data_IF_337420494555
#
_entry.id   IF_337420494555
#
_cell.length_a   1.000
_cell.length_b   1.000
_cell.length_c   1.000
_cell.angle_alpha   90.00
_cell.angle_beta   90.00
_cell.angle_gamma   90.00
#
_symmetry.space_group_name_H-M   'P 1'
#
loop_
_entity.id
_entity.type
_entity.pdbx_description
1 polymer ?
#
# COMPACT_ATOMS: atom_id res chain seq x y z
N UNK A 1 4.01 -2.46 -28.53
CA UNK A 1 3.31 -3.84 -27.64
C UNK A 1 2.06 -3.65 -27.21
N UNK A 2 0.92 -4.82 -27.37
CA UNK A 2 -0.40 -4.29 -27.03
C UNK A 2 -0.38 -5.55 -25.89
N UNK A 3 -0.75 -4.65 -24.52
CA UNK A 3 -0.58 -5.29 -23.23
C UNK A 3 -1.95 -4.91 -22.23
N UNK A 4 -2.56 -6.13 -22.00
CA UNK A 4 -3.49 -5.85 -20.57
C UNK A 4 -2.72 -5.43 -19.24
N UNK A 5 -3.18 -4.75 -18.67
CA UNK A 5 -2.80 -4.52 -17.50
C UNK A 5 -3.58 -4.53 -15.87
N UNK A 6 -4.25 -5.37 -15.34
CA UNK A 6 -4.80 -5.89 -14.34
C UNK A 6 -4.23 -6.45 -13.03
N UNK A 7 -5.19 -6.18 -11.75
CA UNK A 7 -4.91 -6.67 -9.99
C UNK A 7 -4.81 -8.01 -9.86
N UNK A 8 -4.93 -8.88 -11.03
CA UNK A 8 -5.38 -10.30 -10.77
C UNK A 8 -6.32 -10.81 -10.12
N UNK A 9 -7.55 -9.97 -9.74
CA UNK A 9 -8.83 -10.23 -10.13
C UNK A 9 -9.41 -11.38 -10.55
N UNK A 10 -10.21 -12.17 -9.78
CA UNK A 10 -10.63 -13.89 -10.40
C UNK A 10 -11.36 -13.50 -11.71
N UNK A 11 -12.34 -12.88 -11.52
CA UNK A 11 -13.13 -11.89 -12.57
C UNK A 11 -11.93 -11.89 -14.00
N UNK A 12 -10.94 -10.81 -13.24
CA UNK A 12 -9.82 -10.49 -15.09
C UNK A 12 -8.90 -11.18 -15.19
N UNK A 13 -8.64 -12.73 -14.41
CA UNK A 13 -7.20 -13.57 -14.58
C UNK A 13 -8.05 -14.68 -15.04
N UNK A 14 -7.33 -16.02 -15.57
CA UNK A 14 -8.06 -17.48 -16.10
C UNK A 14 -8.35 -17.41 -16.91
N UNK A 15 -10.08 -17.81 -17.08
CA UNK A 15 -11.10 -17.71 -17.95
C UNK A 15 -11.72 -16.46 -17.96
N UNK A 16 -11.37 -15.23 -17.39
CA UNK A 16 -12.68 -13.91 -17.46
C UNK A 16 -11.78 -13.19 -18.26
N UNK A 17 -12.15 -11.64 -17.86
CA UNK A 17 -11.57 -11.05 -18.79
C UNK A 17 -10.55 -10.85 -19.67
N UNK A 18 -9.58 -10.79 -19.52
CA UNK A 18 -8.18 -11.48 -19.99
C UNK A 18 -8.28 -12.12 -21.16
N UNK A 19 -9.05 -13.44 -21.04
CA UNK A 19 -9.22 -14.69 -21.75
C UNK A 19 -10.75 -14.05 -23.20
N UNK A 20 -11.03 -13.28 -22.67
CA UNK A 20 -12.08 -12.79 -23.54
C UNK A 20 -11.54 -11.29 -24.84
N UNK A 21 -10.72 -10.42 -24.23
CA UNK A 21 -9.87 -9.34 -24.89
C UNK A 21 -8.88 -10.79 -25.49
N UNK A 22 -8.42 -11.61 -25.14
CA UNK A 22 -6.99 -11.92 -25.90
C UNK A 22 -7.83 -13.33 -26.97
N UNK A 23 -9.11 -13.45 -27.07
CA UNK A 23 -10.10 -13.72 -28.13
C UNK A 23 -10.13 -12.89 -29.29
N UNK A 24 -10.33 -11.82 -29.13
CA UNK A 24 -10.28 -10.63 -29.92
C UNK A 24 -9.31 -9.98 -30.57
N UNK A 25 -8.09 -9.81 -29.60
CA UNK A 25 -6.32 -8.79 -29.51
C UNK A 25 -5.88 -10.19 -29.25
N UNK A 26 -5.63 -11.03 -30.29
CA UNK A 26 -4.68 -12.45 -29.40
C UNK A 26 -2.93 -11.71 -29.08
N UNK A 27 -2.77 -10.35 -29.62
CA UNK A 27 -1.76 -10.11 -29.28
C UNK A 27 -1.28 -9.02 -27.86
N UNK A 28 -2.72 -9.21 -27.28
CA UNK A 28 -2.74 -8.23 -25.84
C UNK A 28 -2.52 -9.02 -24.68
N UNK A 29 -1.26 -9.59 -24.27
CA UNK A 29 -0.44 -9.99 -23.39
C UNK A 29 -0.73 -9.40 -21.90
N UNK A 30 -1.19 -10.64 -21.28
CA UNK A 30 -1.98 -10.60 -19.87
C UNK A 30 -0.39 -9.83 -19.33
N UNK A 31 -0.65 -8.87 -18.40
CA UNK A 31 0.58 -8.50 -17.80
C UNK A 31 -0.31 -8.02 -16.28
N UNK A 32 0.28 -8.75 -15.22
CA UNK A 32 -0.59 -8.33 -13.56
C UNK A 32 0.46 -7.07 -13.55
N UNK A 33 -0.05 -6.43 -12.57
CA UNK A 33 0.03 -4.73 -12.00
C UNK A 33 0.71 -4.44 -10.97
N UNK A 34 2.16 -4.44 -11.25
CA UNK A 34 3.23 -4.32 -10.74
C UNK A 34 2.96 -3.25 -9.41
N UNK A 35 2.26 -2.45 -9.26
CA UNK A 35 1.44 -1.63 -8.09
C UNK A 35 0.97 -2.46 -7.54
N UNK A 36 0.40 -3.34 -7.81
CA UNK A 36 -0.46 -4.17 -6.76
C UNK A 36 0.08 -5.22 -6.66
N UNK A 37 1.08 -5.59 -7.06
CA UNK A 37 2.19 -6.54 -6.76
C UNK A 37 3.08 -5.79 -5.40
N UNK A 38 3.54 -4.67 -5.84
CA UNK A 38 4.52 -3.75 -4.67
C UNK A 38 3.43 -3.84 -3.62
N UNK A 39 2.50 -3.34 -3.59
CA UNK A 39 0.51 -3.04 -2.54
C UNK A 39 1.04 -4.50 -1.68
N UNK A 40 1.07 -6.05 -2.19
CA UNK A 40 1.10 -7.17 -1.56
C UNK A 40 2.02 -7.64 -1.38
N UNK A 41 3.51 -6.66 -1.59
CA UNK A 41 4.75 -7.26 -1.31
C UNK A 41 5.00 -6.35 0.12
N UNK A 42 4.45 -4.92 0.33
CA UNK A 42 4.65 -4.49 1.38
C UNK A 42 3.69 -4.39 2.76
N UNK A 43 2.37 -5.47 2.08
CA UNK A 43 1.41 -5.94 3.20
C UNK A 43 2.40 -7.02 3.68
N UNK A 44 2.79 -8.34 2.76
CA UNK A 44 3.34 -9.44 3.32
C UNK A 44 4.56 -8.94 3.89
N UNK A 45 5.52 -8.31 3.92
CA UNK A 45 6.36 -7.71 4.45
C UNK A 45 6.19 -7.18 6.03
N UNK A 46 5.24 -6.26 6.27
CA UNK A 46 4.62 -5.11 7.52
C UNK A 46 3.57 -6.52 8.18
N UNK A 47 3.55 -7.65 8.33
CA UNK A 47 2.26 -8.50 9.25
C UNK A 47 2.69 -7.81 10.50
N UNK A 48 2.98 -6.85 11.36
CA UNK A 48 2.70 -6.61 12.43
C UNK A 48 1.46 -6.58 12.68
N UNK A 49 0.71 -7.67 13.63
CA UNK A 49 0.00 -6.76 14.20
C UNK A 49 -0.35 -5.54 15.44
N UNK A 50 0.65 -5.33 15.66
CA UNK A 50 1.16 -4.21 16.61
C UNK A 50 0.61 -3.03 15.75
N UNK A 51 1.68 -2.96 14.43
CA UNK A 51 1.06 -1.77 13.80
C UNK A 51 -0.19 -1.49 12.99
N UNK A 52 -0.42 -2.67 12.73
CA UNK A 52 -2.31 -3.12 11.94
C UNK A 52 -2.69 -2.52 12.95
N UNK A 53 -2.96 -2.94 14.62
CA UNK A 53 -3.99 -2.32 15.37
C UNK A 53 -3.54 -0.61 15.69
N UNK A 54 -2.58 -0.53 16.16
CA UNK A 54 -2.01 1.35 16.14
C UNK A 54 -2.72 2.08 14.79
N UNK A 55 -2.61 1.21 13.89
CA UNK A 55 -2.77 1.89 12.15
C UNK A 55 -4.24 2.63 12.32
N UNK A 56 -5.16 1.22 12.57
CA UNK A 56 -6.35 0.75 12.73
C UNK A 56 -7.30 2.11 13.73
N UNK A 57 -6.69 2.21 14.87
CA UNK A 57 -7.01 3.20 16.01
C UNK A 57 -7.00 4.52 15.55
N UNK A 58 -6.13 4.39 14.97
CA UNK A 58 -5.12 6.23 14.10
C UNK A 58 -6.58 6.33 13.15
N UNK A 59 -6.55 5.35 12.39
CA UNK A 59 -7.84 5.52 11.21
C UNK A 59 -9.17 5.78 11.85
N UNK A 60 -9.78 5.04 12.90
CA UNK A 60 -11.25 5.08 13.32
C UNK A 60 -11.38 6.58 13.65
N UNK A 61 -10.17 6.67 14.53
CA UNK A 61 -10.30 8.73 14.79
C UNK A 61 -9.75 9.51 13.73
N UNK A 62 -8.97 9.29 12.92
CA UNK A 62 -9.19 10.24 11.44
C UNK A 62 -10.54 10.47 11.19
N UNK A 63 -11.30 9.36 10.84
CA UNK A 63 -12.53 8.98 10.21
C UNK A 63 -13.41 9.92 10.53
N UNK A 64 -13.17 9.72 12.61
CA UNK A 64 -14.48 10.43 13.36
C UNK A 64 -14.47 12.08 13.40
N UNK A 65 -12.93 12.85 13.14
CA UNK A 65 -12.90 13.94 12.82
C UNK A 65 -13.13 14.58 11.33
N UNK A 66 -12.61 13.69 9.92
CA UNK A 66 -13.39 13.81 8.95
C UNK A 66 -14.89 13.62 8.88
N UNK A 67 -15.42 13.46 9.69
CA UNK A 67 -17.26 13.19 9.31
C UNK A 67 -17.67 14.42 9.98
N UNK A 68 -17.01 15.38 10.70
CA UNK A 68 -17.22 16.56 10.68
C UNK A 68 -16.44 17.66 10.71
N UNK A 69 -16.64 18.78 9.66
CA UNK A 69 -16.12 20.25 9.43
C UNK A 69 -15.92 20.73 10.32
N UNK A 70 -16.65 20.87 11.39
CA UNK A 70 -16.44 21.54 12.76
C UNK A 70 -15.17 20.70 13.71
N UNK A 71 -15.07 19.68 13.32
CA UNK A 71 -14.22 18.55 14.27
C UNK A 71 -12.87 19.23 13.89
N UNK A 72 -12.91 18.88 12.41
CA UNK A 72 -11.92 18.91 11.63
C UNK A 72 -11.02 20.25 11.65
N UNK A 73 -12.05 21.37 11.63
CA UNK A 73 -11.44 22.71 11.94
C UNK A 73 -10.59 22.83 13.10
N UNK A 74 -11.54 22.70 14.30
CA UNK A 74 -11.02 22.80 15.97
C UNK A 74 -9.48 21.78 15.89
N UNK A 75 -9.43 20.88 15.77
CA UNK A 75 -8.46 20.25 15.28
C UNK A 75 -7.14 20.53 14.65
N UNK A 76 -7.60 20.96 13.48
CA UNK A 76 -6.29 21.84 12.95
C UNK A 76 -5.88 23.33 13.46
N UNK A 77 -6.66 23.47 14.48
CA UNK A 77 -6.83 25.00 15.43
C UNK A 77 -5.75 24.48 16.15
N UNK A 78 -6.02 23.41 16.64
CA UNK A 78 -5.13 22.83 18.03
C UNK A 78 -3.59 22.58 17.56
N UNK A 79 -3.75 21.92 16.31
CA UNK A 79 -2.06 21.15 15.70
C UNK A 79 -1.73 22.57 15.22
N UNK A 80 -2.28 23.56 14.99
CA UNK A 80 -1.15 24.52 14.57
C UNK A 80 -0.52 25.33 15.95
N UNK A 81 -1.67 25.66 16.90
CA UNK A 81 -0.82 26.40 18.32
C UNK A 81 0.01 25.24 19.26
N UNK A 82 0.19 23.87 18.98
CA UNK A 82 0.92 23.54 19.54
C UNK A 82 2.15 23.10 18.31
N UNK A 83 3.43 23.76 19.40
CA UNK A 83 4.33 24.31 18.70
C UNK A 83 5.38 22.72 18.62
N UNK A 84 4.87 21.50 19.62
CA UNK A 84 5.37 20.42 19.44
C UNK A 84 4.80 19.77 18.43
N UNK A 85 4.07 19.73 17.57
CA UNK A 85 3.21 19.20 15.96
C UNK A 85 3.81 19.55 15.16
N UNK A 86 4.45 20.81 15.50
CA UNK A 86 4.73 21.56 13.70
C UNK A 86 6.07 21.53 13.68
N UNK A 87 6.76 20.81 14.79
CA UNK A 87 8.26 20.52 14.58
C UNK A 87 8.38 18.79 14.22
N UNK A 88 7.54 18.17 14.83
CA UNK A 88 7.50 16.34 14.95
C UNK A 88 6.89 16.12 13.68
N UNK A 89 5.47 16.27 13.40
CA UNK A 89 4.94 16.09 11.82
C UNK A 89 5.39 17.18 11.03
N UNK A 90 6.45 17.05 10.77
CA UNK A 90 7.14 17.82 9.16
C UNK A 90 5.66 18.04 7.92
N UNK A 91 5.58 18.81 7.55
CA UNK A 91 4.75 19.00 6.42
C UNK A 91 4.33 17.37 5.16
N UNK A 92 6.14 17.24 5.31
CA UNK A 92 5.89 16.39 4.64
C UNK A 92 5.36 14.78 5.27
N UNK A 93 5.75 14.01 6.31
CA UNK A 93 4.60 13.27 7.35
C UNK A 93 3.18 13.31 7.32
N UNK A 94 2.41 14.62 7.04
CA UNK A 94 1.26 14.98 7.32
C UNK A 94 0.80 15.00 5.57
N UNK A 95 1.50 15.43 4.89
CA UNK A 95 1.00 15.21 3.30
C UNK A 95 0.86 13.45 3.05
N UNK A 96 1.96 13.08 3.69
CA UNK A 96 1.41 11.19 3.66
C UNK A 96 0.69 10.58 4.56
N UNK A 97 -0.14 11.07 5.35
CA UNK A 97 -1.42 10.40 6.13
C UNK A 97 -2.16 11.14 5.16
N UNK A 98 -2.44 12.36 4.87
CA UNK A 98 -3.91 12.62 4.04
C UNK A 98 -3.57 11.92 2.84
N UNK A 99 -2.04 11.61 2.23
CA UNK A 99 -2.62 11.20 1.02
C UNK A 99 -2.94 9.43 0.96
N UNK A 100 -2.48 8.94 2.51
CA UNK A 100 -3.03 7.34 3.13
C UNK A 100 -4.66 7.21 3.15
N UNK A 101 -5.24 8.40 3.70
CA UNK A 101 -6.50 8.59 4.13
C UNK A 101 -7.25 9.02 2.93
N UNK A 102 -6.62 9.16 1.94
CA UNK A 102 -7.63 9.79 0.74
C UNK A 102 -7.83 7.89 -0.52
N UNK A 103 -6.21 7.53 0.10
CA UNK A 103 -6.49 6.21 -0.88
C UNK A 103 -7.73 5.60 -0.31
N UNK A 104 -8.12 4.76 -1.02
CA UNK A 104 -9.12 3.50 -0.68
C UNK A 104 -7.74 2.09 -0.56
N UNK A 105 -6.63 2.52 0.20
CA UNK A 105 -5.83 1.56 0.58
C UNK A 105 -6.55 0.93 1.89
N UNK A 106 -6.46 -0.44 1.93
CA UNK A 106 -6.40 -1.55 3.57
C UNK A 106 -5.91 -1.02 4.31
N UNK A 107 -6.45 -1.06 5.23
CA UNK A 107 -5.27 -0.61 7.02
C UNK A 107 -4.42 -1.45 6.99
N UNK A 108 -3.92 -2.61 5.68
CA UNK A 108 -2.99 -3.53 5.76
C UNK A 108 -1.60 -3.27 5.39
N UNK A 109 -2.18 -1.77 4.53
CA UNK A 109 -0.69 -1.31 3.38
C UNK A 109 -0.40 -0.08 4.33
N UNK A 110 -1.07 0.53 5.01
CA UNK A 110 -1.07 1.97 5.33
C UNK A 110 -0.04 1.50 6.39
N UNK A 111 -0.21 0.47 7.22
CA UNK A 111 0.81 -0.12 8.66
C UNK A 111 2.08 -0.57 7.75
N UNK A 112 1.72 -1.25 6.56
CA UNK A 112 3.47 -1.29 5.80
C UNK A 112 3.76 -0.23 5.55
N UNK A 113 3.64 1.06 5.26
CA UNK A 113 3.85 1.97 4.54
C UNK A 113 4.56 3.02 6.23
N UNK A 114 3.83 2.94 6.90
CA UNK A 114 3.99 3.50 7.94
C UNK A 114 5.07 2.77 8.69
N UNK A 115 5.28 1.15 8.97
CA UNK A 115 6.68 0.53 9.13
C UNK A 115 7.36 0.92 8.43
N UNK A 116 7.63 1.33 7.25
CA UNK A 116 8.45 1.81 5.95
C UNK A 116 9.20 3.11 6.43
N UNK A 117 8.02 4.04 6.73
CA UNK A 117 8.52 5.38 7.33
C UNK A 117 9.41 5.86 8.29
N UNK A 118 9.01 4.57 9.53
CA UNK A 118 9.38 4.75 10.80
C UNK A 118 10.44 4.02 10.70
N UNK A 119 10.99 3.42 9.77
CA UNK A 119 12.40 2.66 9.94
C UNK A 119 13.21 3.27 8.74
N UNK A 120 13.19 4.24 8.10
CA UNK A 120 13.13 4.59 7.01
C UNK A 120 14.97 5.24 6.94
N UNK A 121 15.91 5.04 7.71
CA UNK A 121 17.15 5.09 8.06
C UNK A 121 17.59 3.45 8.23
N UNK A 122 17.18 2.73 7.80
CA UNK A 122 17.61 1.34 8.13
C UNK A 122 17.74 1.17 6.33
N UNK A 123 19.45 1.02 6.32
CA UNK A 123 19.61 0.22 4.60
C UNK A 123 18.91 -1.20 4.66
N UNK A 124 18.01 -1.19 3.99
CA UNK A 124 17.41 -2.50 3.08
C UNK A 124 18.35 -2.70 1.81
N UNK A 125 18.68 -4.46 2.30
CA UNK A 125 19.31 -4.75 1.32
C UNK A 125 18.21 -5.54 0.51
N UNK A 126 18.45 -5.23 -1.00
CA UNK A 126 17.66 -5.71 -2.15
C UNK A 126 17.57 -7.15 -2.50
N UNK A 127 18.65 -7.84 -2.25
CA UNK A 127 19.07 -8.99 -2.57
C UNK A 127 18.60 -10.02 -0.94
N UNK A 128 19.00 -9.32 -0.09
CA UNK A 128 18.12 -10.26 1.03
C UNK A 128 16.52 -9.99 1.24
N UNK A 129 16.41 -9.06 0.46
CA UNK A 129 14.62 -8.78 0.85
C UNK A 129 13.90 -10.08 -0.44
N UNK A 130 14.82 -10.35 -2.01
CA UNK A 130 14.36 -11.15 -2.91
C UNK A 130 14.65 -12.23 -2.51
N UNK A 131 15.16 -13.01 -1.77
CA UNK A 131 15.60 -14.27 -1.29
C UNK A 131 14.37 -14.40 -0.25
N UNK A 132 14.38 -13.83 0.76
CA UNK A 132 13.25 -13.82 1.74
C UNK A 132 11.53 -14.18 1.14
N UNK A 133 11.95 -13.31 0.06
CA UNK A 133 10.87 -13.01 -0.78
C UNK A 133 10.11 -14.12 -1.76
N UNK A 134 11.33 -14.91 -1.96
CA UNK A 134 11.60 -16.05 -2.82
C UNK A 134 11.10 -17.73 -1.78
N UNK A 135 11.49 -17.43 -0.68
CA UNK A 135 11.50 -18.21 0.46
C UNK A 135 9.74 -18.72 0.60
N UNK A 136 9.51 -17.62 0.94
CA UNK A 136 7.93 -17.42 0.98
C UNK A 136 6.48 -18.31 0.46
N UNK A 137 6.64 -19.11 0.87
CA UNK A 137 6.19 -20.72 -0.21
C UNK A 137 5.03 -20.66 -0.64
N UNK A 138 4.43 -19.91 -1.16
CA UNK A 138 3.09 -19.71 -1.07
C UNK A 138 1.99 -19.00 -2.52
N UNK A 139 2.73 -19.00 -3.51
CA UNK A 139 2.43 -18.34 -4.42
C UNK A 139 2.45 -19.00 -5.96
N UNK A 140 1.50 -19.07 -6.85
CA UNK A 140 0.70 -19.82 -7.82
C UNK A 140 1.80 -18.80 -9.23
N UNK A 141 2.89 -17.78 -8.73
CA UNK A 141 3.89 -17.49 -9.65
C UNK A 141 5.48 -17.66 -9.57
N UNK A 142 5.98 -18.53 -10.38
CA UNK A 142 7.53 -18.87 -10.74
C UNK A 142 7.74 -17.36 -10.91
N UNK A 143 8.71 -17.07 -9.64
CA UNK A 143 9.75 -15.67 -9.71
C UNK A 143 10.82 -16.49 -10.60
N UNK A 144 10.94 -16.20 -12.05
CA UNK A 144 11.59 -16.79 -13.24
C UNK A 144 12.42 -15.55 -12.61
N UNK A 145 13.47 -15.00 -11.68
CA UNK A 145 14.15 -14.33 -11.55
C UNK A 145 15.55 -15.12 -10.55
N UNK A 146 16.43 -15.95 -12.36
CA UNK A 146 17.88 -16.25 -11.70
C UNK A 146 19.19 -15.41 -12.85
N UNK A 147 19.87 -14.73 -11.84
CA UNK A 147 21.17 -14.45 -11.91
C UNK A 147 21.80 -14.93 -11.25
#
# INVERSE_FOLDING_TARGET
MCGQIYDGASNMSGKGVQARIQAIVARAVYTLCKVHWLNLAIIHASDSMHAKNIMATVLTTAFAFDYSAKRLLRFYENLETNAVGTEEMGSRTMRRVKTCLRNTMGTDCMSGLALLNIHREREIDLEEVVDVFARRKERRLALLFRV
#
